data_IF_862595833455
#
_entry.id   IF_862595833455
#
_cell.length_a   1.000
_cell.length_b   1.000
_cell.length_c   1.000
_cell.angle_alpha   90.00
_cell.angle_beta   90.00
_cell.angle_gamma   90.00
#
_symmetry.space_group_name_H-M   'P 1'
#
loop_
_entity.id
_entity.type
_entity.pdbx_description
1 polymer ?
#
# COMPACT_ATOMS: atom_id res chain seq x y z
N UNK A 1 5.40 12.36 20.05
CA UNK A 1 3.85 12.01 20.41
C UNK A 1 3.38 10.49 20.16
N UNK A 2 3.21 9.77 20.87
CA UNK A 2 2.45 8.38 20.64
C UNK A 2 1.44 8.41 20.15
N UNK A 3 1.43 7.77 18.56
CA UNK A 3 0.17 8.07 17.34
C UNK A 3 -0.21 6.77 17.65
N UNK A 4 -1.41 6.68 18.65
CA UNK A 4 -1.99 5.39 19.13
C UNK A 4 -3.27 5.14 17.65
N UNK A 5 -2.36 4.97 16.39
CA UNK A 5 -3.70 4.94 15.20
C UNK A 5 -3.28 3.16 14.98
N UNK A 6 -3.74 2.42 15.00
CA UNK A 6 -3.31 0.69 14.93
C UNK A 6 -3.66 0.42 13.16
N UNK A 7 -2.00 0.28 12.82
CA UNK A 7 -2.08 0.32 11.41
C UNK A 7 -2.77 -1.47 10.87
N UNK A 8 -2.90 -1.73 9.62
CA UNK A 8 -3.20 -3.33 9.40
C UNK A 8 -2.42 -3.10 8.16
N UNK A 9 -0.96 -3.40 7.76
CA UNK A 9 -0.07 -3.90 6.18
C UNK A 9 -0.75 -4.77 5.63
N UNK A 10 -1.07 -4.76 4.19
CA UNK A 10 -1.03 -5.89 3.59
C UNK A 10 -0.05 -5.72 2.38
N UNK A 11 0.29 -6.77 1.97
CA UNK A 11 1.17 -6.46 0.82
C UNK A 11 1.55 -8.20 0.13
N UNK A 12 1.78 -7.78 -1.28
CA UNK A 12 1.51 -9.26 -2.17
C UNK A 12 2.93 -9.20 -2.70
N UNK A 13 3.61 -10.52 -2.08
CA UNK A 13 4.70 -10.55 -2.74
C UNK A 13 5.14 -12.14 -3.13
N UNK A 14 6.25 -12.45 -3.85
CA UNK A 14 6.93 -13.52 -4.84
C UNK A 14 7.83 -13.64 -4.97
N UNK A 15 9.01 -12.69 -4.77
CA UNK A 15 10.26 -13.08 -5.60
C UNK A 15 11.40 -12.54 -4.53
N UNK A 16 11.16 -11.18 -3.93
CA UNK A 16 12.36 -10.40 -3.31
C UNK A 16 12.53 -10.63 -2.02
N UNK A 17 12.85 -11.50 -1.63
CA UNK A 17 12.54 -11.88 0.24
C UNK A 17 13.72 -10.57 0.97
N UNK A 18 14.94 -10.70 0.75
CA UNK A 18 16.06 -9.55 1.13
C UNK A 18 15.31 -8.31 1.04
N UNK A 19 15.07 -7.87 -0.22
CA UNK A 19 13.70 -6.56 -0.16
C UNK A 19 12.95 -6.48 0.88
N UNK A 20 11.82 -7.54 1.02
CA UNK A 20 10.76 -8.00 1.87
C UNK A 20 11.43 -7.54 3.48
N UNK A 21 12.47 -8.19 3.77
CA UNK A 21 13.30 -8.05 5.22
C UNK A 21 13.24 -6.36 5.06
N UNK A 22 14.21 -5.63 4.47
CA UNK A 22 14.53 -4.41 4.43
C UNK A 22 13.15 -3.67 4.45
N UNK A 23 12.94 -3.08 3.76
CA UNK A 23 11.04 -2.74 4.22
C UNK A 23 10.39 -2.79 5.15
N UNK A 24 10.58 -3.92 5.97
CA UNK A 24 9.79 -4.50 6.99
C UNK A 24 10.74 -4.15 8.23
N UNK A 25 12.01 -3.59 7.81
CA UNK A 25 12.89 -2.86 9.25
C UNK A 25 12.55 -1.42 9.26
N UNK A 26 12.35 -1.27 8.00
CA UNK A 26 11.21 0.46 8.32
C UNK A 26 10.20 1.11 8.29
N UNK A 27 9.54 -0.48 8.36
CA UNK A 27 8.04 -0.02 8.87
C UNK A 27 7.97 -0.91 10.01
N UNK A 28 8.36 -1.40 10.49
CA UNK A 28 8.02 -2.59 11.63
C UNK A 28 7.68 -1.72 12.79
N UNK A 29 6.59 -1.91 13.80
CA UNK A 29 5.97 -1.66 14.75
C UNK A 29 5.33 -2.55 15.53
N UNK A 30 5.29 -3.04 16.94
CA UNK A 30 4.86 -3.84 17.37
C UNK A 30 3.18 -3.31 17.65
N UNK A 31 3.11 -2.24 17.62
CA UNK A 31 1.59 -1.58 17.37
C UNK A 31 0.90 -1.82 16.29
N UNK A 32 1.48 -2.61 15.02
CA UNK A 32 0.97 -2.49 13.88
C UNK A 32 0.50 -4.02 13.45
N UNK A 33 -0.28 -4.50 12.36
CA UNK A 33 -0.34 -5.75 11.83
C UNK A 33 0.02 -6.01 10.56
N UNK A 34 0.62 -6.69 9.84
CA UNK A 34 1.39 -6.97 8.77
C UNK A 34 1.31 -8.06 8.26
N UNK A 35 0.59 -8.48 7.04
CA UNK A 35 0.04 -9.42 6.59
C UNK A 35 0.50 -10.12 4.67
N UNK A 36 1.41 -11.01 4.81
CA UNK A 36 2.34 -11.28 3.26
C UNK A 36 1.30 -12.17 2.79
N UNK A 37 0.37 -12.06 1.65
CA UNK A 37 -0.21 -12.85 1.06
C UNK A 37 0.67 -13.14 -0.42
N UNK A 38 0.96 -14.63 -0.07
CA UNK A 38 2.24 -15.31 -1.12
C UNK A 38 1.72 -15.07 -2.44
N UNK A 39 2.29 -14.73 -3.42
CA UNK A 39 1.27 -14.90 -5.12
C UNK A 39 1.75 -16.46 -5.73
N UNK A 40 0.84 -16.88 -6.56
CA UNK A 40 1.10 -18.81 -6.84
C UNK A 40 2.45 -18.21 -8.15
N UNK A 41 2.94 -17.25 -8.66
CA UNK A 41 3.86 -17.30 -9.15
C UNK A 41 5.39 -17.36 -8.20
N UNK A 42 5.60 -17.21 -7.17
CA UNK A 42 6.00 -17.25 -6.05
C UNK A 42 7.50 -18.76 -6.47
N UNK A 43 8.71 -18.76 -5.72
CA UNK A 43 9.32 -19.99 -5.69
C UNK A 43 8.95 -21.21 -4.85
N UNK A 44 9.15 -21.96 -4.10
CA UNK A 44 8.91 -23.41 -3.01
C UNK A 44 9.90 -22.30 -1.76
N UNK A 45 10.99 -21.84 -2.01
CA UNK A 45 12.39 -21.35 -1.27
C UNK A 45 11.65 -19.91 -0.89
N UNK A 46 11.23 -19.00 -1.53
CA UNK A 46 10.64 -18.03 -1.43
C UNK A 46 9.36 -18.23 -0.55
N UNK A 47 8.74 -19.01 -0.85
CA UNK A 47 7.24 -19.31 0.02
C UNK A 47 7.43 -19.72 1.21
N UNK A 48 8.65 -20.51 1.27
CA UNK A 48 9.23 -21.21 2.74
C UNK A 48 9.98 -20.36 3.68
N UNK A 49 10.60 -19.57 3.50
CA UNK A 49 11.14 -17.99 3.75
C UNK A 49 10.18 -16.89 4.05
N UNK A 50 9.00 -16.94 3.62
CA UNK A 50 8.10 -16.00 4.23
C UNK A 50 7.22 -16.45 5.19
N UNK A 51 7.09 -18.11 5.00
CA UNK A 51 6.11 -18.52 6.35
C UNK A 51 6.77 -18.69 7.60
N UNK A 52 8.45 -19.32 7.41
CA UNK A 52 9.07 -18.70 9.02
C UNK A 52 9.32 -17.78 9.45
N UNK A 53 8.95 -16.66 8.45
CA UNK A 53 9.46 -15.07 8.95
C UNK A 53 7.90 -15.01 9.76
N UNK A 54 6.58 -15.36 9.50
CA UNK A 54 5.62 -15.19 9.73
C UNK A 54 5.47 -15.89 10.99
N UNK A 55 6.07 -16.76 11.43
CA UNK A 55 6.27 -17.66 12.58
C UNK A 55 7.34 -16.94 13.09
N UNK A 56 8.75 -16.26 13.08
CA UNK A 56 8.68 -15.54 13.97
C UNK A 56 8.55 -14.27 14.93
N UNK A 57 7.55 -13.80 13.98
CA UNK A 57 7.22 -12.90 14.58
C UNK A 57 5.86 -12.83 14.80
N UNK A 58 5.36 -12.30 16.06
CA UNK A 58 3.79 -12.23 16.24
C UNK A 58 2.97 -11.20 15.71
N UNK A 59 2.89 -10.31 15.44
CA UNK A 59 2.02 -9.39 14.58
C UNK A 59 2.09 -9.46 13.14
N UNK A 60 3.09 -10.88 12.84
CA UNK A 60 3.17 -11.01 11.33
C UNK A 60 2.08 -11.91 10.95
N UNK A 61 1.29 -11.75 9.69
CA UNK A 61 0.47 -12.82 9.12
C UNK A 61 0.47 -13.05 7.98
N UNK A 62 0.66 -14.70 7.83
CA UNK A 62 0.47 -15.60 6.28
C UNK A 62 -0.11 -16.32 6.18
N UNK A 63 -1.34 -16.29 5.32
CA UNK A 63 -2.08 -17.21 5.15
C UNK A 63 -1.51 -18.40 4.20
N UNK A 64 -2.12 -19.26 4.92
CA UNK A 64 -1.95 -21.04 4.56
C UNK A 64 -1.64 -21.68 2.89
N UNK A 65 -2.70 -20.49 2.16
CA UNK A 65 -2.45 -20.68 0.80
C UNK A 65 -1.81 -19.95 -0.04
N UNK A 66 -1.38 -19.96 -1.42
CA UNK A 66 -1.30 -19.22 -2.31
C UNK A 66 -2.04 -18.45 -3.45
N UNK A 67 -1.95 -17.45 -4.06
CA UNK A 67 -2.70 -16.72 -4.51
C UNK A 67 -2.64 -16.73 -6.13
N UNK A 68 -3.77 -16.32 -7.18
CA UNK A 68 -3.57 -16.21 -8.30
C UNK A 68 -3.36 -14.30 -8.30
N UNK A 69 -3.01 -13.29 -7.95
CA UNK A 69 -2.87 -11.85 -8.10
C UNK A 69 -2.70 -11.79 -9.38
N UNK A 70 -2.86 -12.15 -10.38
CA UNK A 70 -2.77 -11.52 -11.79
C UNK A 70 -4.11 -10.85 -12.74
N UNK A 71 -5.19 -11.24 -11.67
CA UNK A 71 -6.64 -11.19 -11.67
C UNK A 71 -7.19 -10.53 -10.39
N UNK A 72 -8.22 -8.77 -10.89
CA UNK A 72 -8.96 -8.41 -9.96
C UNK A 72 -9.68 -9.23 -8.41
N UNK A 73 -10.18 -10.10 -9.28
CA UNK A 73 -10.84 -11.14 -8.28
C UNK A 73 -9.81 -12.01 -7.70
N UNK A 74 -8.80 -12.69 -8.11
CA UNK A 74 -7.75 -13.34 -7.18
C UNK A 74 -6.88 -12.28 -6.29
N UNK A 75 -6.59 -11.05 -6.98
CA UNK A 75 -5.72 -10.11 -6.18
C UNK A 75 -6.85 -9.75 -4.52
N UNK A 76 -8.17 -9.34 -5.08
CA UNK A 76 -9.05 -9.35 -3.60
C UNK A 76 -9.14 -10.17 -2.73
N UNK A 77 -9.64 -11.80 -3.41
CA UNK A 77 -9.75 -13.04 -2.14
C UNK A 77 -8.14 -12.98 -1.81
N UNK A 78 -7.08 -12.82 -2.29
CA UNK A 78 -5.59 -12.95 -1.75
C UNK A 78 -5.79 -11.66 -0.55
N UNK A 79 -5.67 -10.49 -0.53
CA UNK A 79 -6.18 -9.41 0.32
C UNK A 79 -6.92 -9.66 1.39
N UNK A 80 -7.99 -10.27 1.04
CA UNK A 80 -9.32 -10.94 1.89
C UNK A 80 -9.39 -11.98 2.76
N UNK A 81 -8.07 -13.05 2.77
CA UNK A 81 -7.68 -14.02 3.39
C UNK A 81 -7.08 -13.55 4.41
N UNK A 82 -6.72 -12.06 4.28
CA UNK A 82 -5.69 -11.66 5.57
C UNK A 82 -6.64 -10.95 6.79
N UNK A 83 -8.34 -10.90 6.35
CA UNK A 83 -8.60 -10.26 7.30
C UNK A 83 -9.17 -11.56 8.47
N UNK A 84 -9.24 -12.65 8.16
CA UNK A 84 -9.80 -14.12 8.50
C UNK A 84 -9.16 -13.87 10.44
N UNK A 85 -9.91 -13.55 11.35
CA UNK A 85 -9.52 -13.70 12.43
C UNK A 85 -9.03 -11.91 12.81
N UNK A 86 -9.06 -11.17 12.41
CA UNK A 86 -8.89 -9.63 12.37
C UNK A 86 -9.91 -9.06 13.55
N UNK A 87 -11.24 -9.49 13.41
CA UNK A 87 -11.89 -8.64 14.35
C UNK A 87 -11.73 -8.15 15.31
N UNK A 88 -11.18 -9.15 16.28
CA UNK A 88 -10.76 -9.22 17.48
C UNK A 88 -9.65 -8.03 17.81
N UNK A 89 -8.93 -7.25 16.81
CA UNK A 89 -7.58 -6.38 16.88
C UNK A 89 -8.56 -5.40 16.54
N UNK A 90 -8.14 -4.13 17.20
CA UNK A 90 -8.15 -2.37 17.31
C UNK A 90 -7.46 -1.57 15.94
N UNK A 91 -7.75 -2.24 15.17
CA UNK A 91 -6.45 -1.50 13.58
C UNK A 91 -7.72 -0.78 12.96
N UNK A 92 -7.53 0.30 12.69
CA UNK A 92 -8.21 1.67 12.16
C UNK A 92 -7.94 1.80 10.89
N UNK A 93 -7.35 1.20 10.04
CA UNK A 93 -6.96 1.70 8.69
C UNK A 93 -6.16 0.23 8.17
N UNK A 94 -6.19 -0.07 6.60
CA UNK A 94 -5.88 -1.31 6.21
C UNK A 94 -5.16 -0.25 4.97
N UNK A 95 -3.29 -0.78 4.93
CA UNK A 95 -2.51 0.15 3.64
C UNK A 95 -2.40 -1.40 3.19
N UNK A 96 -2.67 -1.14 1.83
CA UNK A 96 -2.32 -2.44 1.14
C UNK A 96 -1.16 -1.50 -0.16
N UNK A 97 -0.02 -2.78 0.01
CA UNK A 97 1.20 -1.85 -0.68
C UNK A 97 1.56 -3.46 -1.72
N UNK A 98 2.56 -3.76 -2.44
CA UNK A 98 3.02 -4.43 -3.62
C UNK A 98 4.48 -4.58 -3.21
N UNK A 99 5.23 -5.78 -3.74
CA UNK A 99 6.40 -6.11 -3.13
C UNK A 99 7.72 -4.77 -3.21
N UNK A 100 7.53 -4.57 -4.63
CA UNK A 100 8.92 -3.24 -4.74
C UNK A 100 8.72 -2.02 -4.06
N UNK A 101 7.23 -2.10 -3.24
CA UNK A 101 7.25 -0.21 -2.53
C UNK A 101 7.53 -0.43 -1.58
N UNK A 102 8.49 0.71 -1.17
CA UNK A 102 9.44 0.92 0.17
C UNK A 102 8.91 1.81 1.10
N UNK A 103 8.94 2.57 2.18
CA UNK A 103 8.41 3.83 2.83
C UNK A 103 9.27 4.68 2.67
N UNK A 104 9.01 6.13 2.44
CA UNK A 104 9.67 6.77 2.80
C UNK A 104 9.53 8.14 3.73
N UNK A 105 8.94 7.70 4.17
CA UNK A 105 8.71 8.76 5.62
C UNK A 105 8.43 7.09 6.88
N UNK A 106 8.59 7.95 8.23
CA UNK A 106 8.81 7.01 9.37
C UNK A 106 7.41 6.23 9.35
N UNK A 107 7.05 5.16 10.30
CA UNK A 107 6.02 4.61 10.87
C UNK A 107 4.66 5.48 11.37
N UNK A 108 5.58 6.84 12.01
CA UNK A 108 4.60 7.41 12.88
C UNK A 108 3.97 8.52 11.76
N UNK A 109 4.87 9.28 10.71
CA UNK A 109 4.33 9.97 9.83
C UNK A 109 3.31 8.65 9.21
N UNK A 110 3.98 7.67 8.31
CA UNK A 110 2.24 6.90 8.08
C UNK A 110 0.92 6.61 8.70
N UNK A 111 1.51 6.42 10.38
CA UNK A 111 0.24 6.21 11.15
C UNK A 111 -0.22 7.62 11.05
N UNK A 112 0.13 8.52 11.23
CA UNK A 112 -0.66 10.22 11.40
C UNK A 112 -1.28 10.12 10.05
N UNK A 113 -0.94 9.92 9.30
CA UNK A 113 -1.06 10.58 7.68
C UNK A 113 -2.48 9.51 7.85
N UNK A 114 -2.95 8.19 8.07
CA UNK A 114 -4.08 7.34 7.82
C UNK A 114 -4.66 8.14 8.85
N UNK A 115 -4.60 8.49 10.38
CA UNK A 115 -5.34 8.97 10.96
C UNK A 115 -5.83 10.76 10.63
N UNK A 116 -5.06 11.63 10.16
CA UNK A 116 -5.66 12.17 9.49
C UNK A 116 -6.55 12.60 8.27
N UNK A 117 -6.25 11.08 7.68
CA UNK A 117 -7.73 10.64 6.66
C UNK A 117 -8.88 10.45 7.30
N UNK A 118 -9.33 10.06 8.53
CA UNK A 118 -10.18 10.06 9.10
C UNK A 118 -11.12 8.69 8.52
N UNK A 119 -12.27 8.75 8.05
CA UNK A 119 -13.14 8.13 7.44
C UNK A 119 -13.05 7.87 5.71
N UNK A 120 -11.56 8.63 5.40
CA UNK A 120 -12.04 8.97 3.66
C UNK A 120 -10.76 7.62 3.61
N UNK A 121 -11.31 7.04 2.15
CA UNK A 121 -10.07 5.88 1.44
C UNK A 121 -9.28 7.08 0.55
N UNK A 122 -8.40 6.07 0.60
CA UNK A 122 -7.58 6.48 -1.12
C UNK A 122 -7.18 5.43 -1.58
N UNK A 123 -7.57 5.69 -2.82
CA UNK A 123 -7.15 4.27 -3.96
C UNK A 123 -6.60 5.04 -5.11
N UNK A 124 -5.19 4.94 -4.98
CA UNK A 124 -4.31 5.81 -5.90
C UNK A 124 -4.33 6.75 -5.68
N UNK A 125 -4.36 7.74 -5.98
CA UNK A 125 -4.16 9.23 -6.36
C UNK A 125 -5.53 9.61 -6.12
N UNK A 126 -6.61 8.99 -6.44
CA UNK A 126 -8.37 9.30 -5.74
C UNK A 126 -8.66 8.93 -4.67
N UNK A 127 -9.34 10.23 -3.93
CA UNK A 127 -9.25 10.13 -2.49
C UNK A 127 -11.14 9.89 -2.36
N UNK A 128 -11.58 9.12 -2.11
CA UNK A 128 -13.15 9.28 -1.19
C UNK A 128 -13.45 9.56 -0.07
N UNK A 129 -13.94 10.44 0.02
CA UNK A 129 -14.15 11.27 1.18
C UNK A 129 -15.36 10.92 2.01
N UNK A 130 -14.77 11.36 3.36
CA UNK A 130 -15.88 10.50 4.51
C UNK A 130 -17.30 10.91 4.08
N UNK A 131 -17.68 11.98 3.91
CA UNK A 131 -19.10 12.34 3.11
C UNK A 131 -19.62 11.14 2.74
N UNK A 132 -19.17 10.73 1.30
CA UNK A 132 -19.31 10.33 0.75
C UNK A 132 -19.08 8.24 1.02
N UNK A 133 -18.01 8.01 1.96
CA UNK A 133 -18.16 6.43 2.75
C UNK A 133 -19.43 6.52 3.34
N UNK A 134 -19.56 7.39 4.10
CA UNK A 134 -21.51 7.76 5.31
C UNK A 134 -22.32 8.14 4.59
N UNK A 135 -22.62 7.87 2.83
CA UNK A 135 -23.78 7.99 2.23
C UNK A 135 -23.63 6.58 1.47
N UNK A 136 -22.72 6.00 0.78
CA UNK A 136 -22.33 4.48 0.39
C UNK A 136 -22.95 3.83 1.97
N UNK A 137 -22.81 3.79 3.09
CA UNK A 137 -22.92 3.16 4.24
C UNK A 137 -22.73 1.75 4.17
N UNK A 138 -23.20 0.59 3.84
CA UNK A 138 -22.57 -0.94 3.46
C UNK A 138 -23.15 -1.21 2.66
N UNK A 139 -23.21 -0.06 1.58
CA UNK A 139 -23.63 -0.58 -0.02
C UNK A 139 -23.51 0.12 -0.91
N UNK A 140 -22.27 0.17 -1.81
CA UNK A 140 -21.39 0.52 -2.64
C UNK A 140 -22.82 0.72 -4.11
N UNK A 141 -24.25 0.11 -4.52
CA UNK A 141 -24.99 0.25 -5.07
C UNK A 141 -25.73 1.70 -5.06
N UNK A 142 -26.07 2.18 -3.70
CA UNK A 142 -26.21 3.35 -3.42
C UNK A 142 -25.24 5.00 -4.16
N UNK A 143 -24.74 4.39 -4.41
CA UNK A 143 -23.72 5.77 -5.08
C UNK A 143 -24.50 6.05 -6.53
N UNK A 144 -23.94 7.31 -7.20
CA UNK A 144 -24.26 7.56 -8.39
C UNK A 144 -23.87 6.77 -9.37
N UNK A 145 -24.06 6.42 -10.19
CA UNK A 145 -23.37 5.74 -11.85
C UNK A 145 -21.71 6.08 -11.81
N UNK A 146 -21.72 7.74 -11.91
CA UNK A 146 -20.49 8.42 -11.57
C UNK A 146 -19.78 7.77 -10.72
N UNK A 147 -20.30 7.84 -9.47
CA UNK A 147 -19.40 7.55 -8.33
C UNK A 147 -19.41 5.74 -8.53
N UNK A 148 -19.46 4.99 -9.18
CA UNK A 148 -18.97 3.43 -9.27
C UNK A 148 -18.27 3.57 -10.62
N UNK A 149 -18.28 4.35 -11.57
CA UNK A 149 -17.41 4.31 -12.38
C UNK A 149 -16.38 4.73 -12.17
N UNK A 150 -16.43 5.93 -11.38
CA UNK A 150 -15.29 6.26 -10.90
C UNK A 150 -14.32 5.30 -9.92
N UNK A 151 -14.82 4.74 -8.70
CA UNK A 151 -14.03 3.80 -8.18
C UNK A 151 -13.81 2.70 -9.17
N UNK A 152 -14.61 1.95 -9.86
CA UNK A 152 -14.57 1.03 -10.96
C UNK A 152 -13.01 1.26 -11.50
N UNK A 153 -13.12 2.72 -12.07
CA UNK A 153 -11.41 2.96 -12.59
C UNK A 153 -10.09 2.66 -11.93
N UNK A 154 -10.52 4.14 -10.87
CA UNK A 154 -9.30 3.80 -9.75
C UNK A 154 -8.80 2.08 -9.54
N UNK A 155 -9.80 1.37 -8.96
CA UNK A 155 -9.45 0.25 -8.98
C UNK A 155 -8.88 -0.62 -10.02
N UNK A 156 -9.19 -0.32 -10.92
CA UNK A 156 -8.64 -0.35 -12.31
C UNK A 156 -7.45 -0.05 -12.72
N UNK A 157 -7.03 1.00 -12.74
CA UNK A 157 -5.76 1.66 -12.56
C UNK A 157 -4.10 1.10 -11.66
N UNK A 158 -4.95 0.82 -10.42
CA UNK A 158 -4.40 0.31 -9.27
C UNK A 158 -3.95 -1.17 -10.02
N UNK A 159 -5.13 -2.11 -10.37
CA UNK A 159 -4.86 -3.74 -10.52
C UNK A 159 -3.69 -3.12 -11.95
N UNK A 160 -4.09 -2.94 -13.12
CA UNK A 160 -3.10 -2.74 -13.85
C UNK A 160 -1.88 -1.84 -13.78
N UNK A 161 -1.31 -0.98 -12.73
CA UNK A 161 -0.42 -0.26 -12.75
C UNK A 161 0.34 -0.31 -11.65
N UNK A 162 -0.13 -0.77 -10.17
CA UNK A 162 -0.08 -1.15 -8.82
C UNK A 162 0.73 -0.14 -8.47
N UNK A 163 0.68 1.31 -8.79
CA UNK A 163 1.73 2.22 -8.87
C UNK A 163 1.74 2.87 -7.28
N UNK A 164 0.55 3.03 -6.52
CA UNK A 164 0.33 3.51 -5.51
C UNK A 164 -0.03 2.57 -4.60
N UNK A 165 0.23 2.73 -2.81
CA UNK A 165 -0.32 1.78 -1.74
C UNK A 165 -2.04 2.55 -1.80
N UNK A 166 -2.72 1.28 -1.62
CA UNK A 166 -4.79 1.49 -1.30
C UNK A 166 -4.25 1.95 0.23
N UNK A 167 -5.17 2.34 0.74
CA UNK A 167 -5.50 3.12 2.04
C UNK A 167 -6.85 3.34 2.30
N UNK A 168 -7.56 2.42 3.26
CA UNK A 168 -9.01 2.13 3.01
C UNK A 168 -9.03 2.34 5.07
N UNK A 169 -10.32 2.68 5.40
CA UNK A 169 -10.73 2.85 6.77
C UNK A 169 -11.09 1.73 7.41
N UNK A 170 -10.91 1.08 8.36
CA UNK A 170 -11.96 -0.39 8.77
C UNK A 170 -13.28 -0.44 7.85
N UNK A 171 -13.52 0.40 8.18
CA UNK A 171 -15.55 0.17 7.94
C UNK A 171 -16.23 0.39 6.46
N UNK A 172 -14.73 0.79 5.18
CA UNK A 172 -15.28 0.68 4.08
C UNK A 172 -14.47 -0.39 3.67
N UNK A 173 -13.85 -1.19 4.25
CA UNK A 173 -12.72 -2.63 3.78
C UNK A 173 -14.21 -3.19 3.08
N UNK A 174 -15.26 -4.12 3.85
CA UNK A 174 -15.95 -4.58 3.18
C UNK A 174 -17.35 -4.41 1.99
N UNK A 175 -16.95 -3.06 2.33
CA UNK A 175 -17.85 -2.51 0.89
C UNK A 175 -17.23 -2.39 -0.30
N UNK A 176 -16.33 -2.18 -0.06
CA UNK A 176 -15.12 -1.96 -1.41
C UNK A 176 -14.79 -3.74 -1.67
N UNK A 177 -14.63 -4.30 -0.93
CA UNK A 177 -14.14 -5.40 -1.37
C UNK A 177 -15.57 -6.60 -1.71
N UNK A 178 -16.81 -6.62 -1.08
CA UNK A 178 -17.94 -6.80 -1.99
C UNK A 178 -18.14 -6.32 -3.39
N UNK A 179 -18.16 -4.98 -3.53
CA UNK A 179 -18.45 -4.38 -4.86
C UNK A 179 -17.06 -4.48 -5.95
N UNK A 180 -15.70 -4.96 -5.56
CA UNK A 180 -15.25 -5.32 -6.33
C UNK A 180 -15.25 -6.91 -6.73
N UNK A 181 -15.98 -7.36 -6.34
CA UNK A 181 -15.87 -8.93 -6.02
C UNK A 181 -17.42 -9.01 -7.17
N UNK A 182 -18.49 -8.09 -7.26
CA UNK A 182 -19.14 -8.15 -8.23
C UNK A 182 -19.26 -7.38 -9.40
N UNK A 183 -18.08 -6.91 -9.54
CA UNK A 183 -17.79 -6.23 -10.89
C UNK A 183 -16.65 -7.42 -11.91
N UNK A 184 -16.67 -7.02 -13.43
CA UNK A 184 -15.82 -7.43 -14.12
C UNK A 184 -15.05 -6.02 -14.58
N UNK A 185 -13.57 -6.79 -14.36
CA UNK A 185 -12.41 -6.06 -14.47
C UNK A 185 -11.03 -6.37 -15.60
N UNK A 186 -12.38 -7.20 -16.66
CA UNK A 186 -11.12 -8.07 -17.52
C UNK A 186 -11.24 -6.59 -18.76
N UNK A 187 -11.94 -5.78 -18.94
CA UNK A 187 -11.81 -4.63 -19.66
C UNK A 187 -12.31 -3.55 -19.40
N UNK A 188 -12.09 -3.21 -17.47
CA UNK A 188 -12.12 -2.15 -17.06
C UNK A 188 -11.14 -0.93 -18.32
N UNK A 189 -11.90 0.34 -18.03
CA UNK A 189 -11.16 1.44 -18.43
C UNK A 189 -10.70 1.85 -17.13
N UNK A 190 -9.27 2.38 -17.73
CA UNK A 190 -8.26 3.25 -16.19
C UNK A 190 -8.60 5.02 -16.25
N UNK A 191 -8.45 5.10 -14.85
CA UNK A 191 -8.23 6.59 -14.62
C UNK A 191 -7.36 7.35 -15.74
N UNK A 192 -7.89 8.23 -16.66
CA UNK A 192 -7.61 9.01 -17.65
C UNK A 192 -7.57 10.49 -17.47
N UNK A 193 -6.48 11.31 -18.23
CA UNK A 193 -6.56 12.37 -17.91
C UNK A 193 -7.98 13.04 -18.50
N UNK A 194 -8.91 12.67 -19.33
CA UNK A 194 -9.66 12.78 -20.15
C UNK A 194 -10.97 12.75 -18.87
N UNK A 195 -10.54 11.61 -18.36
CA UNK A 195 -11.90 11.42 -17.12
C UNK A 195 -11.54 12.31 -15.87
N UNK A 196 -10.12 12.67 -15.37
CA UNK A 196 -10.07 13.20 -13.94
C UNK A 196 -8.71 13.71 -14.25
N UNK A 197 -8.86 14.86 -14.54
CA UNK A 197 -7.97 16.23 -14.55
C UNK A 197 -6.67 16.22 -13.69
N UNK A 198 -6.65 15.71 -12.48
CA UNK A 198 -5.48 15.38 -11.51
C UNK A 198 -5.09 13.50 -11.85
N UNK A 199 -4.96 13.23 -12.28
CA UNK A 199 -4.12 12.67 -13.15
C UNK A 199 -2.51 12.94 -14.05
N UNK A 200 -1.53 12.95 -12.91
CA UNK A 200 -0.49 13.95 -13.17
C UNK A 200 0.33 12.59 -14.05
N UNK A 201 0.83 12.96 -14.89
CA UNK A 201 1.80 12.05 -15.50
C UNK A 201 2.87 12.71 -15.17
N UNK A 202 3.51 11.46 -14.36
CA UNK A 202 4.97 11.35 -12.75
C UNK A 202 5.95 11.23 -14.24
N UNK A 203 6.50 12.14 -14.25
CA UNK A 203 8.02 12.37 -14.86
C UNK A 203 9.03 10.88 -14.36
N UNK A 204 9.78 10.13 -14.82
CA UNK A 204 10.74 9.17 -14.34
C UNK A 204 12.29 9.62 -14.82
N UNK A 205 12.88 10.49 -13.84
CA UNK A 205 14.06 10.77 -14.18
C UNK A 205 15.53 9.60 -14.18
N UNK A 206 15.02 8.64 -13.71
CA UNK A 206 16.10 7.27 -13.89
C UNK A 206 15.87 6.53 -15.05
N UNK A 207 14.91 7.13 -16.06
CA UNK A 207 14.14 6.05 -16.98
C UNK A 207 14.13 4.99 -16.72
N UNK A 208 14.02 4.57 -15.86
CA UNK A 208 13.70 2.76 -15.34
C UNK A 208 12.54 2.47 -15.18
N UNK A 209 11.78 1.60 -15.74
CA UNK A 209 10.43 1.01 -15.30
C UNK A 209 10.30 -0.48 -15.08
N UNK A 210 9.65 -0.70 -13.95
CA UNK A 210 9.30 -1.95 -13.76
C UNK A 210 8.10 -2.98 -15.13
N UNK A 211 8.23 -3.85 -15.16
CA UNK A 211 7.15 -5.07 -16.09
C UNK A 211 6.18 -4.24 -15.99
N UNK A 212 5.68 -3.42 -15.49
CA UNK A 212 4.44 -2.93 -15.23
C UNK A 212 4.19 -1.54 -15.83
N UNK A 213 5.41 -0.81 -16.02
CA UNK A 213 5.36 0.34 -16.35
C UNK A 213 5.73 1.53 -15.40
N UNK A 214 6.04 1.40 -14.19
CA UNK A 214 6.10 2.47 -13.21
C UNK A 214 7.61 2.14 -12.92
N UNK A 215 7.91 3.82 -12.82
CA UNK A 215 9.06 4.42 -12.32
C UNK A 215 10.09 3.87 -11.35
N UNK A 216 10.89 3.45 -11.50
CA UNK A 216 12.00 2.50 -10.45
C UNK A 216 12.56 3.78 -9.94
N UNK A 217 12.95 4.61 -8.32
CA UNK A 217 13.41 5.30 -8.02
C UNK A 217 15.01 4.54 -8.26
N UNK A 218 15.71 5.65 -8.23
CA UNK A 218 17.11 5.93 -8.04
C UNK A 218 17.79 6.67 -6.88
N UNK A 219 19.05 6.45 -6.99
CA UNK A 219 19.93 7.42 -5.99
C UNK A 219 19.43 9.18 -6.47
N UNK A 220 19.79 9.16 -7.79
CA UNK A 220 19.53 10.97 -8.18
C UNK A 220 17.98 11.02 -7.75
N UNK A 221 17.00 10.10 -7.31
CA UNK A 221 15.84 11.01 -7.02
C UNK A 221 15.78 10.84 -5.59
N UNK A 222 17.27 11.05 -4.64
CA UNK A 222 16.83 10.70 -3.58
C UNK A 222 16.42 12.27 -2.24
N UNK A 223 16.78 13.15 -3.38
CA UNK A 223 16.36 14.54 -2.54
C UNK A 223 14.74 14.74 -3.01
N UNK A 224 14.40 14.40 -3.67
CA UNK A 224 12.99 14.65 -4.66
C UNK A 224 12.13 14.42 -3.58
N UNK A 225 12.37 12.79 -3.04
CA UNK A 225 11.68 11.77 -2.71
C UNK A 225 11.55 11.70 -1.41
N UNK A 226 12.67 12.44 -0.98
CA UNK A 226 12.52 12.07 0.97
C UNK A 226 11.66 13.47 1.38
N UNK A 227 11.49 14.77 0.03
CA UNK A 227 10.74 15.82 0.48
C UNK A 227 9.24 15.68 -0.02
N UNK A 228 9.03 14.27 -0.61
CA UNK A 228 8.24 14.12 -1.43
C UNK A 228 6.29 14.04 -0.35
N UNK A 229 5.23 14.08 -0.51
CA UNK A 229 4.14 14.00 0.38
C UNK A 229 4.05 12.48 0.17
N UNK A 230 4.14 11.67 -0.73
CA UNK A 230 3.86 10.11 -1.19
C UNK A 230 4.70 9.74 -0.01
N UNK A 231 3.64 8.35 0.68
CA UNK A 231 4.23 7.47 1.46
C UNK A 231 4.98 6.47 1.65
N UNK A 232 5.13 6.21 -0.04
CA UNK A 232 5.88 5.08 -0.60
C UNK A 232 6.11 5.09 -1.78
N UNK A 233 7.22 4.92 -2.26
CA UNK A 233 8.20 4.37 -3.72
C UNK A 233 8.53 3.50 -4.27
N UNK A 234 8.17 3.03 -5.66
CA UNK A 234 8.59 1.71 -6.30
C UNK A 234 10.28 1.83 -6.24
N UNK A 235 10.90 1.03 -5.97
CA UNK A 235 12.34 0.71 -6.02
C UNK A 235 12.83 -1.00 -6.47
N UNK A 236 13.79 -1.01 -6.81
CA UNK A 236 14.42 -2.09 -7.16
C UNK A 236 15.90 -2.61 -6.57
N UNK A 237 16.16 -3.23 -5.81
CA UNK A 237 17.28 -3.64 -5.27
C UNK A 237 18.34 -4.04 -6.35
N UNK A 238 17.77 -4.53 -7.33
CA UNK A 238 18.66 -5.12 -8.30
C UNK A 238 19.55 -3.91 -9.49
N UNK A 239 18.40 -3.00 -9.72
CA UNK A 239 18.40 -1.67 -10.14
C UNK A 239 19.46 -0.74 -9.09
N UNK A 240 19.47 -0.01 -8.06
CA UNK A 240 20.16 0.69 -7.14
C UNK A 240 19.56 0.32 -5.60
N UNK A 241 20.66 -0.81 -5.73
CA UNK A 241 20.57 -0.75 -3.65
C UNK A 241 20.70 0.17 -3.15
N UNK A 242 21.73 1.14 -3.33
CA UNK A 242 22.38 2.49 -2.22
C UNK A 242 20.84 3.05 -2.19
N UNK A 243 20.04 3.44 -3.04
CA UNK A 243 18.78 4.52 -2.69
C UNK A 243 17.66 3.32 -1.55
N UNK A 244 17.95 1.94 -1.61
CA UNK A 244 16.86 1.45 -0.13
C UNK A 244 17.91 1.43 0.69
N UNK A 245 19.35 1.51 0.80
CA UNK A 245 19.70 1.76 2.26
C UNK A 245 19.58 3.12 2.34
N UNK A 246 19.62 4.64 1.94
CA UNK A 246 19.69 5.39 2.02
C UNK A 246 18.34 6.12 2.52
N UNK A 247 17.52 5.59 1.87
CA UNK A 247 15.86 5.77 2.16
C UNK A 247 15.94 4.94 4.11
N UNK A 248 16.48 3.80 3.98
CA UNK A 248 16.19 3.11 4.83
C UNK A 248 16.78 3.54 5.93
N UNK A 249 18.08 3.98 6.21
CA UNK A 249 18.54 5.13 7.06
C UNK A 249 18.03 6.35 7.48
N UNK A 250 18.02 6.72 6.55
CA UNK A 250 16.83 8.07 6.14
C UNK A 250 15.87 7.82 7.27
N UNK A 251 14.52 7.00 6.77
CA UNK A 251 13.36 6.51 7.45
C UNK A 251 13.73 5.55 8.91
N UNK A 252 14.94 5.09 9.23
CA UNK A 252 15.43 4.64 10.74
C UNK A 252 15.68 5.82 11.68
N UNK A 253 16.30 6.89 11.22
CA UNK A 253 16.33 8.29 11.56
C UNK A 253 15.18 9.19 11.98
N UNK A 254 14.33 9.09 11.27
CA UNK A 254 13.08 9.94 11.72
C UNK A 254 12.09 8.58 12.41
N UNK A 255 12.44 7.57 12.18
CA UNK A 255 11.91 6.85 13.44
C UNK A 255 12.53 6.73 14.96
N UNK A 256 13.46 6.88 15.17
CA UNK A 256 14.13 6.69 16.64
C UNK A 256 14.97 7.86 16.81
N UNK A 257 15.41 8.89 16.19
CA UNK A 257 16.43 9.78 16.55
C UNK A 257 15.49 11.37 16.29
N UNK A 258 14.19 11.55 15.62
CA UNK A 258 13.51 12.60 15.62
C UNK A 258 12.81 12.99 16.99
N UNK A 259 12.85 12.37 17.86
CA UNK A 259 12.43 13.08 19.35
C UNK A 259 13.69 13.64 19.55
N UNK A 260 14.60 14.40 18.71
CA UNK A 260 15.09 15.63 19.41
C UNK A 260 14.79 16.64 18.15
N UNK A 261 14.06 17.51 19.07
CA UNK A 261 13.81 19.11 18.56
C UNK A 261 13.14 19.36 17.42
N UNK A 262 12.16 19.37 16.60
CA UNK A 262 10.96 20.58 16.78
C UNK A 262 11.41 21.40 15.73
N UNK A 263 12.06 20.90 14.67
CA UNK A 263 12.45 22.08 13.33
C UNK A 263 11.80 21.36 12.09
N UNK A 264 11.09 20.65 12.22
CA UNK A 264 10.56 20.63 10.91
C UNK A 264 8.44 20.51 10.91
N UNK A 265 8.64 21.75 11.51
CA UNK A 265 7.31 22.81 11.35
C UNK A 265 7.52 24.49 11.29
N UNK A 266 9.18 24.48 10.55
CA UNK A 266 9.33 25.91 9.98
C UNK A 266 10.26 25.60 8.97
N UNK A 267 9.69 25.62 7.48
CA UNK A 267 10.41 25.86 6.02
C UNK A 267 9.21 25.42 5.57
#
# INVERSE_FOLDING_TARGET
>A
MQVNHNLFFMRIVSKDYDFLEEVMTMIFSPLHFYCFVIDSSASPEFEKMVRILGECILNFIVPPMTFNTTTAHGTFVALNACYIGMEKFPWKHTIITTENEMPIHSIHYIADTAKRLGKAARIDRFTISEEHIRILGDDLDKASSKEQEYIRRAVCSWLKNKQFPIIIPRGFQSVLFRFVNEQNFEHCRVLSPDFDKNVIVQECHTNHYDEMGNCIVGMEDYDYITKSRNLFVRADPYFDYGIVQCVGEFVYHRTYTDDYTDRDLSK
#
